data_IF_661336516112
#
_entry.id   IF_661336516112
#
_cell.length_a   1.000
_cell.length_b   1.000
_cell.length_c   1.000
_cell.angle_alpha   90.00
_cell.angle_beta   90.00
_cell.angle_gamma   90.00
#
_symmetry.space_group_name_H-M   'P 1'
#
loop_
_entity.id
_entity.type
_entity.pdbx_description
1 polymer ?
#
# COMPACT_ATOMS: atom_id res chain seq x y z
N UNK A 1 -31.09 18.59 -28.90
CA UNK A 1 -30.55 18.62 -27.46
C UNK A 1 -30.58 17.53 -26.77
N UNK A 2 -31.40 16.63 -26.22
CA UNK A 2 -31.24 15.19 -26.09
C UNK A 2 -30.02 14.30 -26.51
N UNK A 3 -29.81 13.96 -27.59
CA UNK A 3 -28.71 13.43 -28.25
C UNK A 3 -27.36 13.83 -28.44
N UNK A 4 -27.06 15.28 -28.17
CA UNK A 4 -26.12 16.27 -27.13
C UNK A 4 -25.51 15.34 -25.91
N UNK A 5 -26.68 15.39 -25.01
CA UNK A 5 -26.86 14.66 -23.94
C UNK A 5 -26.85 13.58 -23.56
N UNK A 6 -27.50 12.69 -24.56
CA UNK A 6 -26.88 11.15 -24.18
C UNK A 6 -25.49 11.05 -24.47
N UNK A 7 -25.30 12.06 -25.99
CA UNK A 7 -23.46 11.65 -26.17
C UNK A 7 -22.32 12.02 -25.01
N UNK A 8 -22.67 13.09 -24.58
CA UNK A 8 -22.02 13.12 -23.55
C UNK A 8 -22.18 12.37 -22.38
N UNK A 9 -23.23 11.75 -21.81
CA UNK A 9 -23.45 10.44 -20.95
C UNK A 9 -22.63 9.31 -21.23
N UNK A 10 -22.90 9.02 -22.65
CA UNK A 10 -22.00 7.83 -23.16
C UNK A 10 -20.95 7.65 -22.90
N UNK A 11 -20.05 9.15 -23.54
CA UNK A 11 -18.75 9.37 -23.51
C UNK A 11 -18.22 9.17 -22.07
N UNK A 12 -19.06 9.53 -21.11
CA UNK A 12 -18.44 9.71 -19.58
C UNK A 12 -18.59 8.30 -19.04
N UNK A 13 -20.05 7.48 -19.14
CA UNK A 13 -19.75 6.37 -18.85
C UNK A 13 -18.96 5.60 -19.60
N UNK A 14 -17.91 5.71 -20.87
CA UNK A 14 -17.61 4.97 -21.53
C UNK A 14 -15.87 5.49 -20.65
N UNK A 15 -15.55 6.82 -20.74
CA UNK A 15 -14.67 7.29 -20.11
C UNK A 15 -14.18 6.28 -18.57
N UNK A 16 -15.39 6.62 -17.95
CA UNK A 16 -15.51 5.63 -16.41
C UNK A 16 -15.28 4.64 -16.42
N UNK A 17 -15.68 3.46 -17.31
CA UNK A 17 -15.89 1.95 -17.35
C UNK A 17 -14.31 1.64 -18.44
N UNK A 18 -12.98 2.68 -18.01
CA UNK A 18 -12.10 2.47 -18.82
C UNK A 18 -11.00 2.89 -17.68
N UNK A 19 -9.86 1.67 -17.57
CA UNK A 19 -9.04 1.78 -16.14
C UNK A 19 -8.17 3.16 -16.83
N UNK A 20 -7.89 3.99 -16.07
CA UNK A 20 -6.90 4.82 -16.35
C UNK A 20 -5.68 4.91 -15.54
N UNK A 21 -4.11 5.36 -15.87
CA UNK A 21 -3.02 5.09 -15.32
C UNK A 21 -2.73 3.88 -14.83
N UNK A 22 -2.77 2.62 -15.75
CA UNK A 22 -2.41 1.28 -14.88
C UNK A 22 -0.68 1.62 -14.97
N UNK A 23 0.18 1.77 -15.45
CA UNK A 23 1.42 1.90 -15.00
C UNK A 23 1.77 2.45 -13.69
N UNK A 24 1.33 3.88 -13.36
CA UNK A 24 1.53 4.47 -12.16
C UNK A 24 0.85 3.26 -10.66
N UNK A 25 -0.18 2.72 -11.17
CA UNK A 25 -0.81 1.79 -10.18
C UNK A 25 0.30 0.36 -9.97
N UNK A 26 0.54 -0.06 -11.24
CA UNK A 26 2.06 -0.43 -11.38
C UNK A 26 3.40 -0.44 -10.31
N UNK A 27 3.64 0.57 -10.43
CA UNK A 27 4.87 0.69 -9.89
C UNK A 27 4.41 1.12 -8.39
N UNK A 28 2.92 1.49 -7.71
CA UNK A 28 2.97 1.64 -6.35
C UNK A 28 2.55 0.17 -5.68
N UNK A 29 2.21 -0.59 -7.07
CA UNK A 29 1.71 -1.94 -6.59
C UNK A 29 3.50 -2.56 -6.00
N UNK A 30 4.36 -2.63 -6.92
CA UNK A 30 5.36 -3.13 -6.43
C UNK A 30 6.44 -2.55 -6.06
N UNK A 31 6.11 -1.09 -5.38
CA UNK A 31 6.88 -0.53 -4.40
C UNK A 31 6.42 -0.76 -2.90
N UNK A 32 5.00 -0.61 -2.89
CA UNK A 32 4.88 -0.89 -1.47
C UNK A 32 4.76 -2.18 -1.05
N UNK A 33 4.39 -3.01 -2.21
CA UNK A 33 4.96 -4.72 -1.75
C UNK A 33 6.44 -5.08 -1.38
N UNK A 34 7.81 -4.51 -2.39
CA UNK A 34 8.85 -4.24 -2.19
C UNK A 34 9.28 -3.73 -0.58
N UNK A 35 8.76 -3.01 -0.30
CA UNK A 35 9.05 -2.08 1.12
C UNK A 35 8.91 -2.94 2.05
N UNK A 36 7.35 -3.49 2.01
CA UNK A 36 6.76 -3.91 3.16
C UNK A 36 7.68 -5.44 3.43
N UNK A 37 7.92 -6.00 1.85
CA UNK A 37 8.35 -7.30 2.39
C UNK A 37 9.85 -7.02 2.93
N UNK A 38 10.79 -6.12 2.38
CA UNK A 38 12.20 -5.96 2.68
C UNK A 38 12.19 -5.75 4.10
N UNK A 39 10.94 -4.48 4.78
CA UNK A 39 10.97 -4.14 6.16
C UNK A 39 10.61 -5.74 6.92
N UNK A 40 9.73 -6.73 6.89
CA UNK A 40 9.66 -7.43 7.14
C UNK A 40 10.86 -8.67 7.43
N UNK A 41 11.84 -9.01 6.12
CA UNK A 41 12.75 -9.48 6.01
C UNK A 41 13.68 -8.91 7.00
N UNK A 42 14.03 -8.23 7.05
CA UNK A 42 15.10 -7.14 7.85
C UNK A 42 14.92 -7.40 9.48
N UNK A 43 13.73 -7.17 9.95
CA UNK A 43 13.55 -7.57 11.24
C UNK A 43 12.85 -8.92 11.55
N UNK A 44 12.98 -10.40 10.82
CA UNK A 44 12.82 -11.33 10.75
C UNK A 44 13.74 -11.83 12.31
N UNK A 45 14.80 -11.29 12.25
CA UNK A 45 15.76 -11.65 13.53
C UNK A 45 15.05 -11.11 14.81
N UNK A 46 14.29 -10.24 14.84
CA UNK A 46 13.86 -9.44 15.68
C UNK A 46 12.40 -9.70 15.95
N UNK A 47 11.69 -9.87 15.10
CA UNK A 47 10.21 -10.22 14.69
C UNK A 47 9.29 -10.69 15.65
N UNK A 48 10.21 -11.74 16.85
CA UNK A 48 9.72 -12.25 18.02
C UNK A 48 9.11 -11.14 19.14
N UNK A 49 10.21 -10.52 19.41
CA UNK A 49 9.98 -9.35 20.22
C UNK A 49 8.96 -8.04 19.68
N UNK A 50 9.10 -7.72 18.24
CA UNK A 50 8.03 -6.59 17.90
C UNK A 50 6.53 -7.10 18.02
N UNK A 51 6.70 -8.09 17.32
CA UNK A 51 5.39 -8.67 16.84
C UNK A 51 4.53 -9.48 17.50
N UNK A 52 5.63 -10.41 18.50
CA UNK A 52 5.01 -11.90 18.41
C UNK A 52 4.63 -12.00 19.73
N UNK A 53 5.62 -13.47 20.62
CA UNK A 53 4.86 -13.65 21.84
C UNK A 53 5.86 -13.24 23.15
N UNK A 54 7.31 -12.64 22.48
CA UNK A 54 8.14 -11.68 22.98
C UNK A 54 8.10 -10.55 23.37
N UNK A 55 6.78 -10.04 23.01
CA UNK A 55 6.69 -8.20 22.87
C UNK A 55 6.05 -7.92 24.24
N UNK A 56 7.01 -6.78 24.34
CA UNK A 56 6.68 -6.23 25.71
C UNK A 56 5.44 -5.61 25.59
N UNK A 57 4.66 -5.16 24.65
CA UNK A 57 3.08 -5.37 24.90
C UNK A 57 2.15 -6.62 24.82
N UNK A 58 1.88 -6.64 25.62
CA UNK A 58 0.64 -8.49 26.12
C UNK A 58 -0.41 -8.43 25.10
N UNK A 59 -0.49 -9.40 25.09
CA UNK A 59 -1.42 -9.95 24.23
C UNK A 59 -2.80 -9.57 24.52
N UNK A 60 -3.04 -9.44 26.43
CA UNK A 60 -3.70 -8.64 26.61
C UNK A 60 -4.15 -7.43 26.47
N UNK A 61 -2.84 -6.50 26.72
CA UNK A 61 -2.92 -5.22 26.36
C UNK A 61 -3.58 -4.70 24.75
N UNK A 62 -3.10 -6.00 23.64
CA UNK A 62 -3.74 -5.30 22.75
C UNK A 62 -4.92 -5.56 22.23
N UNK A 63 -5.49 -6.78 22.97
CA UNK A 63 -7.00 -6.78 22.96
C UNK A 63 -7.55 -5.90 23.43
N UNK A 64 -7.33 -5.19 24.80
CA UNK A 64 -8.40 -4.13 25.31
C UNK A 64 -7.84 -2.52 24.22
N UNK A 65 -6.76 -2.23 23.35
CA UNK A 65 -6.48 -1.27 22.57
C UNK A 65 -7.58 -1.74 21.65
N UNK A 66 -7.55 -3.05 20.88
CA UNK A 66 -8.55 -3.21 19.79
C UNK A 66 -9.98 -3.30 19.87
N UNK A 67 -10.17 -4.07 21.44
CA UNK A 67 -11.71 -3.52 21.67
C UNK A 67 -12.01 -2.22 21.95
N UNK A 68 -11.22 -0.80 21.84
CA UNK A 68 -11.47 0.24 22.15
C UNK A 68 -11.56 1.33 20.53
N UNK A 69 -10.55 0.68 20.23
CA UNK A 69 -10.06 1.72 18.75
C UNK A 69 -10.76 0.79 17.90
N UNK A 70 -11.23 -0.15 17.58
CA UNK A 70 -11.74 -1.03 16.56
C UNK A 70 -10.98 -1.74 15.74
N UNK A 71 -9.66 -1.99 16.18
CA UNK A 71 -8.40 -1.87 14.84
C UNK A 71 -8.15 -3.33 14.35
N UNK A 72 -8.21 -3.68 13.27
CA UNK A 72 -8.22 -5.15 13.07
C UNK A 72 -6.93 -5.56 13.04
N UNK A 73 -6.82 -6.47 13.26
CA UNK A 73 -5.54 -7.85 13.42
C UNK A 73 -5.75 -8.89 13.65
N UNK A 74 -5.32 -9.87 12.91
CA UNK A 74 -5.76 -11.25 13.38
C UNK A 74 -4.55 -11.66 14.33
N UNK A 75 -3.59 -11.47 14.85
CA UNK A 75 -2.82 -11.77 15.69
C UNK A 75 -3.16 -11.65 17.26
N UNK A 76 -4.45 -11.25 17.25
CA UNK A 76 -5.28 -11.29 18.11
C UNK A 76 -5.83 -12.42 18.73
N UNK A 77 -5.95 -13.23 17.81
CA UNK A 77 -6.80 -14.19 17.55
C UNK A 77 -6.28 -15.70 18.56
N UNK A 78 -4.77 -16.01 18.40
CA UNK A 78 -3.84 -16.53 19.55
C UNK A 78 -2.36 -16.01 19.97
N UNK A 79 -2.65 -16.02 20.96
CA UNK A 79 -1.06 -15.75 21.44
C UNK A 79 -0.32 -17.15 21.13
N UNK A 80 -0.06 -17.63 20.58
CA UNK A 80 0.22 -19.18 20.32
C UNK A 80 1.45 -18.54 19.45
N UNK A 81 2.92 -18.79 19.24
CA UNK A 81 3.93 -18.91 18.40
C UNK A 81 3.46 -18.65 16.99
N UNK A 82 3.51 -20.37 16.63
CA UNK A 82 2.60 -21.15 15.59
C UNK A 82 1.78 -20.52 14.61
N UNK A 83 0.83 -19.40 15.41
CA UNK A 83 -0.34 -18.53 14.84
C UNK A 83 0.77 -17.11 14.94
N UNK A 84 1.66 -16.47 14.91
CA UNK A 84 2.30 -15.23 15.01
C UNK A 84 3.01 -15.71 13.45
N UNK A 85 4.22 -17.06 13.67
CA UNK A 85 4.90 -17.76 12.71
C UNK A 85 4.04 -17.82 11.07
N UNK A 86 2.83 -18.12 11.44
CA UNK A 86 1.64 -18.34 10.21
C UNK A 86 1.65 -17.02 9.56
N UNK A 87 1.17 -15.97 10.66
CA UNK A 87 0.39 -14.54 10.25
C UNK A 87 1.78 -13.66 9.52
N UNK A 88 3.23 -14.00 10.29
CA UNK A 88 4.39 -13.13 9.79
C UNK A 88 5.08 -13.52 8.05
N UNK A 89 5.04 -14.65 8.24
CA UNK A 89 5.24 -15.41 7.06
C UNK A 89 4.33 -15.45 5.84
N UNK A 90 3.57 -15.47 6.04
CA UNK A 90 1.95 -15.04 5.27
C UNK A 90 2.08 -13.99 4.80
N UNK A 91 2.09 -12.40 5.71
CA UNK A 91 2.24 -11.50 5.35
C UNK A 91 3.71 -11.02 4.36
N UNK A 92 4.94 -11.69 4.40
CA UNK A 92 5.65 -11.68 3.50
C UNK A 92 5.21 -12.44 2.29
N UNK A 93 5.08 -13.89 2.08
CA UNK A 93 4.52 -14.04 1.28
C UNK A 93 3.44 -13.49 0.32
N UNK A 94 2.49 -12.48 0.70
CA UNK A 94 1.48 -11.49 0.66
C UNK A 94 2.28 -10.82 -0.23
N UNK A 95 3.19 -10.06 0.57
CA UNK A 95 3.95 -8.68 -0.07
C UNK A 95 4.38 -9.33 -1.56
N UNK A 96 5.51 -10.40 -1.13
CA UNK A 96 5.90 -10.61 -2.45
C UNK A 96 5.27 -11.29 -3.74
N UNK A 97 3.57 -11.59 -3.54
CA UNK A 97 2.88 -12.33 -4.48
C UNK A 97 2.44 -11.29 -4.98
N UNK A 98 2.24 -10.06 -4.05
CA UNK A 98 1.19 -8.50 -4.32
C UNK A 98 2.15 -7.92 -5.60
N UNK A 99 3.64 -8.24 -5.07
CA UNK A 99 4.70 -7.51 -5.71
C UNK A 99 5.01 -8.05 -7.39
N UNK A 100 4.77 -9.23 -7.70
CA UNK A 100 4.56 -10.04 -8.57
C UNK A 100 3.67 -9.83 -9.42
N UNK A 101 2.56 -9.55 -8.69
CA UNK A 101 1.08 -9.57 -9.53
C UNK A 101 0.63 -10.78 -9.74
N UNK A 102 0.61 -11.67 -9.37
CA UNK A 102 0.26 -13.15 -9.07
C UNK A 102 -1.55 -13.06 -8.28
N UNK A 103 -2.54 -13.10 -8.82
CA UNK A 103 -4.16 -13.18 -8.41
C UNK A 103 -3.88 -11.75 -7.80
N UNK A 104 -3.62 -11.15 -8.18
CA UNK A 104 -3.82 -9.34 -7.45
C UNK A 104 -4.69 -9.45 -6.59
N UNK A 105 -6.11 -9.50 -7.02
CA UNK A 105 -6.78 -8.63 -6.61
C UNK A 105 -7.04 -9.70 -4.87
N UNK A 106 -7.02 -10.67 -5.08
CA UNK A 106 -6.96 -11.43 -3.89
C UNK A 106 -5.41 -11.32 -2.98
N UNK A 107 -4.31 -11.14 -3.14
CA UNK A 107 -3.05 -10.93 -3.37
C UNK A 107 -3.18 -9.37 -2.20
N UNK A 108 -3.47 -8.48 -3.12
CA UNK A 108 -3.68 -7.26 -2.80
C UNK A 108 -4.54 -6.97 -1.00
N UNK A 109 -6.02 -8.70 -0.72
CA UNK A 109 -6.50 -8.64 0.02
C UNK A 109 -5.64 -9.12 1.24
N UNK A 110 -4.48 -9.98 1.05
CA UNK A 110 -3.86 -10.50 1.76
C UNK A 110 -2.95 -10.03 2.43
N UNK A 111 -2.31 -8.55 1.11
CA UNK A 111 -1.43 -7.74 1.86
C UNK A 111 -1.64 -6.65 2.88
N UNK A 112 -3.47 -6.82 2.80
CA UNK A 112 -4.10 -5.40 3.54
C UNK A 112 -3.98 -6.26 5.22
N UNK A 113 -4.70 -7.54 4.76
CA UNK A 113 -5.13 -8.26 6.25
C UNK A 113 -3.27 -8.51 6.90
N UNK A 114 -2.31 -8.46 6.12
CA UNK A 114 -0.97 -8.73 6.47
C UNK A 114 -0.41 -7.06 7.32
N UNK A 115 -0.42 -6.17 6.47
CA UNK A 115 -0.19 -4.69 7.03
C UNK A 115 -0.60 -4.21 8.53
N UNK A 116 -2.24 -4.34 8.47
CA UNK A 116 -3.02 -4.07 9.39
C UNK A 116 -2.59 -5.28 10.26
N UNK A 117 -2.56 -6.92 10.10
CA UNK A 117 -2.10 -7.71 11.64
C UNK A 117 -0.68 -6.94 11.94
N UNK A 118 0.25 -6.67 11.25
CA UNK A 118 2.11 -6.57 11.51
C UNK A 118 1.62 -5.13 12.51
N UNK A 119 1.45 -3.99 11.56
CA UNK A 119 1.20 -2.59 12.23
C UNK A 119 0.24 -2.36 13.78
N UNK A 120 -1.04 -3.11 13.47
CA UNK A 120 -1.65 -2.78 14.85
C UNK A 120 -1.72 -3.70 16.08
N UNK A 121 -0.53 -4.75 15.66
CA UNK A 121 0.26 -5.35 16.81
C UNK A 121 1.21 -4.52 17.74
N UNK A 122 1.92 -3.97 16.91
CA UNK A 122 2.90 -2.60 17.31
C UNK A 122 2.62 -1.36 17.06
N UNK A 123 1.34 -0.55 17.75
CA UNK A 123 1.36 0.79 16.95
C UNK A 123 2.11 2.22 17.41
N UNK A 124 3.05 1.25 18.93
CA UNK A 124 3.58 2.56 18.71
C UNK A 124 5.19 2.13 18.04
N UNK A 125 5.52 1.38 17.61
CA UNK A 125 7.22 0.86 16.91
C UNK A 125 6.82 1.75 15.72
N UNK A 126 5.51 1.95 14.81
CA UNK A 126 5.63 2.74 13.61
C UNK A 126 5.62 4.59 13.67
N UNK A 127 6.27 4.39 12.14
CA UNK A 127 6.70 6.14 12.01
C UNK A 127 5.29 6.47 10.68
N UNK A 128 5.31 7.71 10.65
CA UNK A 128 4.86 8.29 9.61
C UNK A 128 4.41 7.52 8.45
N UNK A 129 5.90 6.82 8.31
CA UNK A 129 5.61 5.65 6.36
C UNK A 129 4.90 4.89 6.87
N UNK A 130 4.34 4.13 7.84
CA UNK A 130 3.82 2.99 8.29
C UNK A 130 2.52 2.83 8.19
N UNK A 131 2.07 4.20 8.74
CA UNK A 131 0.80 5.25 8.47
C UNK A 131 0.38 5.41 6.78
N UNK A 132 1.46 5.30 5.82
CA UNK A 132 1.38 6.02 4.87
C UNK A 132 0.95 4.19 3.76
N UNK A 133 1.96 3.25 4.29
CA UNK A 133 1.35 1.58 4.09
C UNK A 133 0.24 1.08 4.31
N UNK A 134 -0.14 1.43 5.27
CA UNK A 134 -1.64 1.20 5.91
C UNK A 134 -2.67 1.08 4.77
N UNK A 135 -2.80 3.21 4.61
CA UNK A 135 -3.86 3.64 3.54
C UNK A 135 -3.49 3.14 2.58
N UNK A 136 -2.00 3.13 2.43
CA UNK A 136 -1.64 2.55 0.55
C UNK A 136 -2.57 1.06 0.70
N UNK A 137 -2.46 0.43 1.52
CA UNK A 137 -2.87 -1.34 1.04
C UNK A 137 -4.38 -1.54 1.12
N UNK A 138 -5.11 -0.18 1.93
CA UNK A 138 -6.99 0.12 1.83
C UNK A 138 -7.16 0.33 -0.10
N UNK A 139 -6.08 1.09 -0.43
CA UNK A 139 -6.56 1.64 -1.45
C UNK A 139 -5.79 0.72 -3.10
N UNK A 140 -5.39 0.33 -2.71
CA UNK A 140 -4.21 -0.85 -3.68
C UNK A 140 -5.96 -2.36 -3.94
N UNK A 141 -6.27 -2.67 -2.48
CA UNK A 141 -7.28 -3.39 -2.56
C UNK A 141 -8.40 -3.00 -3.19
N UNK A 142 -8.66 -1.95 -3.40
CA UNK A 142 -9.71 -1.57 -4.42
C UNK A 142 -9.39 -1.38 -5.61
N UNK A 143 -7.92 -0.90 -5.87
CA UNK A 143 -7.63 -0.59 -7.51
C UNK A 143 -6.89 -1.98 -8.40
N UNK A 144 -6.87 -1.63 -9.28
CA UNK A 144 -6.74 -2.97 -10.47
C UNK A 144 -5.22 -2.54 -11.13
N UNK A 145 -4.98 -2.82 -9.76
CA UNK A 145 -3.35 -2.46 -10.19
C UNK A 145 -2.04 -3.70 -10.45
N UNK A 146 -3.58 -4.76 -11.39
CA UNK A 146 -2.58 -6.00 -11.49
C UNK A 146 -2.72 -6.30 -13.41
N UNK A 147 -3.14 -4.85 -14.03
CA UNK A 147 -3.32 -5.08 -15.48
C UNK A 147 -2.04 -4.71 -16.04
N UNK A 148 -0.73 -4.11 -15.89
CA UNK A 148 0.24 -3.71 -16.47
C UNK A 148 1.26 -4.77 -15.54
N UNK A 149 2.83 -5.06 -15.93
CA UNK A 149 3.59 -5.51 -15.44
C UNK A 149 3.34 -6.30 -14.08
N UNK A 150 2.55 -7.39 -14.25
CA UNK A 150 2.39 -8.40 -13.76
C UNK A 150 1.63 -9.83 -14.09
N UNK A 151 2.18 -10.78 -13.38
CA UNK A 151 1.91 -12.10 -13.76
C UNK A 151 0.49 -12.39 -14.16
N UNK A 152 -0.53 -11.82 -13.93
CA UNK A 152 -1.97 -11.49 -13.54
C UNK A 152 -1.58 -10.75 -15.62
N UNK A 153 -1.10 -10.16 -16.30
CA UNK A 153 -1.11 -9.22 -17.43
C UNK A 153 -0.69 -10.34 -17.70
N UNK A 154 0.44 -11.69 -18.20
CA UNK A 154 0.68 -12.20 -18.57
C UNK A 154 0.21 -13.74 -18.90
N UNK A 155 -0.64 -14.17 -17.81
CA UNK A 155 -1.91 -14.90 -17.93
C UNK A 155 -2.88 -14.57 -19.06
N UNK A 156 -3.32 -13.55 -18.90
CA UNK A 156 -4.37 -12.89 -19.72
C UNK A 156 -4.35 -13.19 -21.35
N UNK A 157 -3.21 -12.64 -21.64
CA UNK A 157 -2.04 -12.72 -22.89
C UNK A 157 -2.11 -14.46 -23.21
N UNK A 158 -1.89 -15.54 -22.45
CA UNK A 158 -1.78 -16.95 -22.46
C UNK A 158 -3.42 -17.42 -22.51
N UNK A 159 -4.19 -16.99 -21.82
CA UNK A 159 -5.36 -17.34 -22.40
C UNK A 159 -6.77 -17.17 -23.33
N UNK A 160 -6.22 -16.16 -23.62
CA UNK A 160 -7.08 -15.63 -24.94
C UNK A 160 -6.47 -16.81 -26.15
N UNK A 161 -5.49 -17.55 -25.74
CA UNK A 161 -4.80 -18.52 -27.14
C UNK A 161 -5.52 -19.76 -26.73
N UNK A 162 -6.38 -20.10 -25.29
CA UNK A 162 -7.23 -21.23 -25.33
C UNK A 162 -6.26 -22.29 -24.48
N UNK A 163 -5.04 -21.99 -23.91
CA UNK A 163 -4.39 -23.41 -23.39
C UNK A 163 -4.48 -23.93 -22.01
N UNK A 164 -5.18 -23.38 -21.39
CA UNK A 164 -5.29 -23.82 -20.43
C UNK A 164 -6.28 -23.70 -19.11
N UNK A 165 -7.51 -24.98 -18.35
CA UNK A 165 -8.51 -24.06 -17.83
C UNK A 165 -7.68 -23.47 -16.27
N UNK A 166 -8.44 -22.46 -15.35
CA UNK A 166 -8.10 -21.61 -14.01
C UNK A 166 -8.15 -22.80 -13.04
N UNK A 167 -7.18 -24.11 -12.83
CA UNK A 167 -7.34 -24.27 -11.66
C UNK A 167 -7.31 -23.78 -10.47
N UNK A 168 -6.00 -23.17 -10.16
CA UNK A 168 -5.48 -22.52 -9.28
C UNK A 168 -6.20 -20.91 -9.10
N UNK A 169 -7.69 -20.52 -9.75
CA UNK A 169 -8.64 -20.00 -9.40
C UNK A 169 -9.51 -20.56 -8.93
N UNK A 170 -9.99 -21.41 -9.22
CA UNK A 170 -10.91 -22.56 -8.82
C UNK A 170 -10.61 -23.23 -6.92
N UNK A 171 -9.44 -23.54 -6.98
CA UNK A 171 -8.42 -23.45 -5.65
C UNK A 171 -8.66 -22.46 -4.61
N UNK A 172 -8.50 -21.10 -4.74
CA UNK A 172 -8.16 -20.45 -3.98
C UNK A 172 -9.32 -19.42 -3.51
N UNK A 173 -10.52 -19.54 -4.80
CA UNK A 173 -11.98 -19.46 -4.11
C UNK A 173 -12.52 -20.36 -3.37
N UNK A 174 -12.55 -21.60 -3.56
CA UNK A 174 -12.75 -22.56 -2.73
C UNK A 174 -12.33 -22.53 -1.46
N UNK A 175 -10.98 -22.36 -1.04
CA UNK A 175 -10.53 -22.54 0.02
C UNK A 175 -10.80 -20.98 1.05
N UNK A 176 -11.03 -20.11 0.39
CA UNK A 176 -11.03 -18.65 0.58
C UNK A 176 -12.61 -18.49 1.50
N UNK A 177 -13.36 -19.46 0.59
CA UNK A 177 -14.89 -18.96 1.48
C UNK A 177 -15.07 -19.44 3.08
N UNK A 178 -14.52 -20.82 2.89
CA UNK A 178 -14.45 -21.60 4.11
C UNK A 178 -13.35 -21.20 5.28
N UNK A 179 -12.22 -20.55 4.96
CA UNK A 179 -11.64 -20.26 5.65
C UNK A 179 -12.22 -18.49 6.33
N UNK A 180 -12.72 -17.33 5.13
CA UNK A 180 -14.01 -16.49 6.00
C UNK A 180 -15.16 -17.03 7.08
N UNK A 181 -15.83 -17.89 6.71
CA UNK A 181 -16.45 -18.68 7.53
C UNK A 181 -16.22 -19.46 8.95
N UNK A 182 -15.20 -20.06 8.83
CA UNK A 182 -14.10 -20.45 9.99
C UNK A 182 -14.01 -18.81 10.74
N UNK A 183 -13.82 -18.23 10.10
CA UNK A 183 -13.51 -16.63 10.90
C UNK A 183 -13.85 -16.02 11.51
N UNK A 184 -15.49 -15.77 11.03
CA UNK A 184 -16.12 -15.63 11.16
C UNK A 184 -17.16 -15.85 12.26
N UNK A 185 -17.10 -17.49 12.78
CA UNK A 185 -17.68 -18.29 13.68
C UNK A 185 -16.59 -18.08 14.94
N UNK A 186 -15.45 -17.82 14.75
CA UNK A 186 -14.48 -17.85 16.02
C UNK A 186 -14.41 -16.44 16.33
N UNK A 187 -14.13 -15.03 15.61
CA UNK A 187 -13.55 -13.80 15.96
C UNK A 187 -14.83 -13.21 15.02
N UNK A 188 -16.11 -12.93 15.21
CA UNK A 188 -17.41 -11.88 14.42
C UNK A 188 -16.19 -10.20 15.09
N UNK A 189 -15.64 -9.88 13.98
CA UNK A 189 -15.01 -8.05 14.20
C UNK A 189 -15.87 -7.83 12.94
N UNK A 190 -16.10 -5.63 13.26
CA UNK A 190 -17.15 -5.52 11.95
C UNK A 190 -16.10 -5.57 10.18
N UNK A 191 -14.65 -5.91 10.42
CA UNK A 191 -13.86 -5.70 9.02
C UNK A 191 -14.04 -6.86 8.49
N UNK A 192 -14.80 -8.33 8.96
CA UNK A 192 -15.31 -9.54 8.44
C UNK A 192 -16.47 -9.20 7.76
N UNK A 193 -17.48 -8.38 7.81
CA UNK A 193 -18.63 -8.01 6.93
C UNK A 193 -17.88 -6.99 5.58
N UNK A 194 -16.27 -6.57 5.88
CA UNK A 194 -16.06 -6.25 4.45
C UNK A 194 -15.37 -7.25 3.41
N UNK A 195 -14.49 -7.83 4.08
CA UNK A 195 -13.99 -9.20 3.46
C UNK A 195 -14.90 -10.18 2.82
N UNK A 196 -16.00 -10.17 3.36
CA UNK A 196 -17.15 -11.19 2.73
C UNK A 196 -17.50 -10.02 2.16
N UNK A 197 -17.84 -8.80 1.76
CA UNK A 197 -18.26 -7.85 0.61
C UNK A 197 -17.53 -8.66 -0.61
N UNK A 198 -16.47 -7.98 -0.52
CA UNK A 198 -14.69 -8.45 -1.24
C UNK A 198 -14.80 -9.41 -1.73
N UNK A 199 -14.99 -10.75 -1.27
CA UNK A 199 -15.11 -12.27 -1.23
C UNK A 199 -16.46 -12.24 -2.32
N UNK A 200 -17.44 -11.61 -2.07
CA UNK A 200 -18.53 -11.88 -2.48
C UNK A 200 -18.31 -11.55 -4.13
N UNK A 201 -18.08 -10.33 -4.07
CA UNK A 201 -18.06 -9.38 -5.10
C UNK A 201 -16.56 -9.81 -6.27
N UNK A 202 -15.98 -10.37 -5.76
CA UNK A 202 -14.42 -11.09 -6.47
C UNK A 202 -14.94 -12.44 -6.78
N UNK A 203 -15.90 -13.14 -5.80
CA UNK A 203 -16.20 -14.23 -6.50
C UNK A 203 -17.20 -14.48 -7.57
N UNK A 204 -18.33 -13.96 -7.42
CA UNK A 204 -19.32 -13.26 -8.37
C UNK A 204 -18.72 -12.99 -9.69
N UNK A 205 -17.76 -11.91 -9.98
CA UNK A 205 -16.91 -11.68 -10.93
C UNK A 205 -16.03 -12.76 -11.71
N UNK A 206 -15.61 -13.90 -10.92
CA UNK A 206 -14.98 -14.81 -11.52
C UNK A 206 -15.73 -16.29 -11.94
N UNK A 207 -17.14 -16.37 -11.37
CA UNK A 207 -17.88 -17.31 -11.33
C UNK A 207 -18.15 -16.80 -13.32
N UNK A 208 -18.61 -15.66 -13.22
CA UNK A 208 -19.00 -14.63 -14.45
C UNK A 208 -18.18 -15.08 -15.36
N UNK A 209 -16.95 -14.68 -15.02
CA UNK A 209 -15.71 -14.69 -16.22
C UNK A 209 -15.91 -16.02 -16.65
N UNK A 210 -16.31 -17.07 -16.25
CA UNK A 210 -16.07 -18.52 -16.31
C UNK A 210 -17.19 -19.23 -16.88
N UNK A 211 -18.51 -18.96 -16.21
CA UNK A 211 -20.01 -19.48 -17.03
C UNK A 211 -20.47 -18.58 -17.83
N UNK A 212 -20.48 -17.07 -17.57
CA UNK A 212 -21.26 -16.52 -18.58
C UNK A 212 -20.30 -14.91 -18.88
N UNK A 213 -19.20 -15.04 -19.17
CA UNK A 213 -17.95 -14.03 -19.88
C UNK A 213 -18.83 -12.76 -20.53
N UNK A 214 -20.12 -13.12 -21.45
CA UNK A 214 -20.60 -12.43 -22.19
C UNK A 214 -21.88 -11.62 -21.74
N UNK A 215 -22.23 -12.01 -19.95
CA UNK A 215 -23.45 -11.28 -19.48
C UNK A 215 -23.30 -10.20 -19.08
N UNK A 216 -24.59 -9.31 -18.93
CA UNK A 216 -24.54 -7.78 -18.96
C UNK A 216 -23.84 -7.65 -17.25
N UNK A 217 -24.32 -8.38 -16.30
CA UNK A 217 -23.52 -8.38 -15.43
C UNK A 217 -21.85 -8.61 -15.02
N UNK A 218 -21.06 -8.75 -16.09
CA UNK A 218 -20.05 -9.26 -16.10
C UNK A 218 -19.52 -7.43 -16.50
N UNK A 219 -19.97 -7.01 -17.72
CA UNK A 219 -20.09 -5.88 -17.68
C UNK A 219 -19.97 -4.41 -17.22
N UNK A 220 -20.83 -4.90 -16.35
CA UNK A 220 -21.50 -4.24 -15.20
C UNK A 220 -20.20 -4.06 -13.97
N UNK A 221 -19.67 -5.01 -13.67
CA UNK A 221 -18.81 -5.38 -12.58
C UNK A 221 -17.51 -4.63 -13.50
N UNK A 222 -17.45 -4.71 -14.62
CA UNK A 222 -16.01 -4.42 -14.95
C UNK A 222 -15.69 -2.66 -15.17
N UNK A 223 -17.23 -2.07 -15.55
CA UNK A 223 -16.87 -0.88 -15.17
C UNK A 223 -16.99 0.07 -13.86
N UNK A 224 -18.13 -0.77 -12.55
CA UNK A 224 -18.20 -0.73 -11.75
C UNK A 224 -16.65 -0.75 -11.03
N UNK A 225 -15.67 -1.88 -11.20
CA UNK A 225 -14.35 -1.95 -11.10
C UNK A 225 -13.60 -0.93 -11.76
N UNK A 226 -13.15 -0.69 -12.90
CA UNK A 226 -12.63 0.33 -13.43
C UNK A 226 -12.62 1.47 -12.91
N UNK A 227 -14.35 1.62 -12.45
CA UNK A 227 -14.34 3.11 -11.80
C UNK A 227 -14.58 3.57 -10.19
N UNK A 228 -14.09 2.31 -9.59
CA UNK A 228 -13.79 2.51 -8.43
C UNK A 228 -12.08 2.53 -8.43
N UNK A 229 -11.94 1.71 -9.45
CA UNK A 229 -10.22 2.04 -9.49
C UNK A 229 -9.37 3.74 -9.96
N UNK A 230 -10.14 4.27 -10.88
CA UNK A 230 -10.25 5.90 -11.12
C UNK A 230 -10.32 6.74 -10.08
N UNK A 231 -11.73 6.30 -9.28
CA UNK A 231 -11.32 7.04 -7.73
C UNK A 231 -10.37 6.67 -6.72
N UNK A 232 -10.11 5.58 -6.67
CA UNK A 232 -8.87 5.28 -5.86
C UNK A 232 -7.42 5.95 -6.18
N UNK A 233 -7.41 6.02 -7.70
CA UNK A 233 -6.23 6.68 -8.15
C UNK A 233 -5.89 8.37 -7.77
N UNK A 234 -7.44 8.59 -7.70
CA UNK A 234 -7.12 10.13 -7.89
C UNK A 234 -7.13 10.49 -6.41
N UNK A 235 -7.82 9.71 -5.48
CA UNK A 235 -7.82 9.58 -4.04
C UNK A 235 -5.94 9.99 -3.57
N UNK A 236 -4.97 8.19 -4.29
CA UNK A 236 -4.05 8.37 -3.90
C UNK A 236 -3.38 9.96 -4.52
N UNK A 237 -3.57 10.68 -5.56
CA UNK A 237 -2.89 11.34 -6.10
C UNK A 237 -2.95 12.42 -5.37
N UNK A 238 -4.38 12.93 -4.89
CA UNK A 238 -4.81 13.66 -3.81
C UNK A 238 -4.45 13.47 -2.11
N UNK A 239 -4.13 12.53 -2.06
CA UNK A 239 -3.81 12.15 -0.81
C UNK A 239 -2.51 12.24 -0.11
N UNK A 240 -1.30 11.89 -1.44
CA UNK A 240 0.28 12.23 -1.77
C UNK A 240 0.45 14.14 -1.65
N UNK A 241 -0.51 14.51 -2.67
CA UNK A 241 -0.48 16.30 -2.53
C UNK A 241 -0.60 16.79 -0.83
N UNK A 242 -1.56 16.16 -0.32
CA UNK A 242 -1.89 16.86 0.93
C UNK A 242 -0.49 16.39 1.70
N UNK A 243 -0.16 14.98 1.76
CA UNK A 243 1.00 14.45 2.53
C UNK A 243 2.02 15.69 2.52
N UNK A 244 2.57 15.76 1.16
CA UNK A 244 3.51 16.93 0.97
C UNK A 244 3.37 18.04 1.23
N UNK A 245 2.01 18.70 0.84
CA UNK A 245 1.96 20.01 0.98
C UNK A 245 1.95 20.53 2.71
N UNK A 246 1.43 19.82 3.73
CA UNK A 246 1.67 19.42 5.42
C UNK A 246 2.79 18.97 5.63
N UNK A 247 3.29 18.59 4.87
CA UNK A 247 4.80 17.34 5.85
C UNK A 247 5.79 19.16 5.34
N UNK A 248 5.83 20.13 4.21
CA UNK A 248 6.52 21.21 3.93
C UNK A 248 6.07 22.68 4.87
N UNK A 249 4.63 22.32 4.77
CA UNK A 249 3.75 23.50 5.63
C UNK A 249 4.63 23.78 7.10
N UNK A 250 4.49 22.31 7.75
CA UNK A 250 4.80 21.56 9.16
C UNK A 250 6.59 22.01 9.22
N UNK A 251 6.93 21.77 8.57
CA UNK A 251 8.89 21.91 8.67
C UNK A 251 8.85 23.74 8.53
N UNK A 252 8.38 24.13 8.08
CA UNK A 252 8.38 25.70 7.32
C UNK A 252 8.37 26.37 8.74
N UNK A 253 7.75 26.19 9.89
CA UNK A 253 6.97 26.51 11.12
C UNK A 253 8.15 25.64 12.08
N UNK A 254 8.98 25.08 12.06
CA UNK A 254 10.04 24.27 13.18
C UNK A 254 11.26 25.71 12.76
N UNK A 255 11.79 25.92 13.88
CA UNK A 255 13.04 26.31 14.21
C UNK A 255 14.04 26.24 13.31
N UNK A 256 14.37 24.98 13.59
CA UNK A 256 15.66 23.91 12.94
C UNK A 256 15.64 23.95 11.64
N UNK A 257 14.51 24.09 10.80
CA UNK A 257 13.97 24.19 9.89
C UNK A 257 14.56 25.40 8.94
N UNK A 258 13.86 26.03 10.11
CA UNK A 258 14.11 28.04 9.71
C UNK A 258 15.55 28.42 9.45
N UNK A 259 16.67 27.80 10.69
CA UNK A 259 17.84 27.87 10.61
C UNK A 259 18.61 27.17 9.83
N UNK A 260 18.33 26.00 8.84
CA UNK A 260 18.97 25.59 8.04
C UNK A 260 19.63 24.59 8.76
N UNK A 261 19.10 23.51 9.77
CA UNK A 261 19.83 22.94 10.53
C UNK A 261 19.45 21.26 11.01
N UNK A 262 17.77 21.02 10.73
CA UNK A 262 17.11 20.00 10.91
C UNK A 262 17.50 18.64 10.30
N UNK A 263 18.47 18.38 9.38
CA UNK A 263 18.50 17.30 8.29
C UNK A 263 20.34 17.14 8.80
N UNK A 264 20.97 18.03 9.51
CA UNK A 264 21.87 17.95 10.69
C UNK A 264 21.61 16.99 11.57
N UNK A 265 20.48 17.49 12.31
CA UNK A 265 20.19 16.78 13.69
C UNK A 265 19.35 15.23 13.17
N UNK A 266 19.14 15.45 11.99
CA UNK A 266 18.67 13.89 11.61
C UNK A 266 19.19 12.98 11.93
N UNK A 267 20.77 12.94 10.97
CA UNK A 267 21.72 12.60 10.76
C UNK A 267 22.95 12.21 12.07
N UNK A 268 22.42 13.11 12.88
CA UNK A 268 23.28 12.61 14.23
C UNK A 268 22.28 11.76 15.43
N UNK A 269 21.06 11.42 15.07
CA UNK A 269 20.53 10.77 15.80
C UNK A 269 20.91 8.98 15.74
N UNK A 270 21.07 8.62 16.71
CA UNK A 270 21.73 7.18 16.99
C UNK A 270 20.77 6.04 15.81
N UNK A 271 19.43 6.22 16.06
CA UNK A 271 18.45 5.36 15.59
C UNK A 271 18.20 5.33 14.31
N UNK A 272 18.68 6.52 13.47
CA UNK A 272 19.02 7.14 11.69
C UNK A 272 19.97 6.55 11.43
N UNK A 273 21.28 6.14 11.99
CA UNK A 273 22.37 5.71 11.68
C UNK A 273 22.80 4.70 11.17
N UNK A 274 21.89 3.71 10.26
CA UNK A 274 23.07 2.45 9.92
C UNK A 274 23.95 2.49 9.21
N UNK A 275 24.91 3.63 8.93
CA UNK A 275 26.19 4.10 8.24
C UNK A 275 26.74 5.09 9.17
N UNK A 276 27.36 5.45 9.98
CA UNK A 276 27.88 6.71 10.62
C UNK A 276 28.82 7.13 9.92
N UNK A 277 29.58 6.33 9.20
CA UNK A 277 30.23 7.29 8.23
C UNK A 277 29.76 8.18 6.94
N UNK A 278 28.80 7.68 6.44
CA UNK A 278 28.15 8.08 5.31
C UNK A 278 27.55 9.48 6.22
N UNK A 279 27.07 9.06 6.99
CA UNK A 279 25.76 10.32 7.93
C UNK A 279 26.91 11.56 8.31
N UNK A 280 28.17 11.42 8.64
CA UNK A 280 29.15 11.77 9.39
C UNK A 280 29.79 12.55 7.83
N UNK A 281 30.12 12.24 6.86
CA UNK A 281 30.26 12.73 4.83
C UNK A 281 29.08 13.47 4.66
N UNK A 282 28.14 13.24 4.83
CA UNK A 282 27.13 13.95 4.50
C UNK A 282 26.77 15.23 5.72
N UNK A 283 27.23 15.25 6.53
CA UNK A 283 27.28 16.37 7.30
C UNK A 283 28.53 16.97 7.76
N UNK A 284 29.64 16.83 7.03
CA UNK A 284 30.71 17.34 7.03
C UNK A 284 30.61 18.75 6.34
N UNK A 285 29.63 18.85 5.50
CA UNK A 285 29.33 20.45 4.61
C UNK A 285 27.96 20.88 4.69
N UNK A 286 28.10 21.67 5.82
CA UNK A 286 27.45 23.11 6.68
C UNK A 286 26.01 23.42 5.03
N UNK A 287 27.08 24.09 3.65
CA UNK A 287 26.24 24.78 2.38
C UNK A 287 24.83 23.02 1.93
N UNK A 288 26.06 21.67 2.24
CA UNK A 288 25.07 21.07 1.41
C UNK A 288 23.86 20.27 2.44
N UNK A 289 24.08 20.49 3.82
CA UNK A 289 23.17 20.22 4.62
C UNK A 289 22.16 21.46 4.50
N UNK A 290 22.53 22.58 4.37
CA UNK A 290 21.35 23.99 4.05
C UNK A 290 21.04 24.02 3.11
N UNK A 291 21.34 23.83 2.07
CA UNK A 291 20.49 23.12 0.39
C UNK A 291 19.52 22.02 0.14
N UNK A 292 20.09 21.43 1.70
CA UNK A 292 18.67 19.77 1.84
C UNK A 292 17.59 20.21 2.57
N UNK A 293 17.92 21.09 3.61
CA UNK A 293 17.11 21.82 4.49
C UNK A 293 15.84 22.61 3.65
N UNK A 294 16.09 23.61 2.82
CA UNK A 294 15.04 24.50 2.16
C UNK A 294 15.08 23.64 0.92
N UNK A 295 15.43 22.99 0.38
CA UNK A 295 15.37 22.24 -1.14
C UNK A 295 14.07 21.38 -0.61
N UNK A 296 13.97 20.16 0.40
CA UNK A 296 12.99 19.49 0.81
C UNK A 296 11.94 20.55 1.32
N UNK A 297 11.91 21.58 1.64
CA UNK A 297 10.49 22.55 2.07
C UNK A 297 10.00 23.15 0.76
N UNK A 298 10.56 23.62 -0.05
CA UNK A 298 10.58 24.35 -1.26
C UNK A 298 9.59 23.28 -1.69
N UNK A 299 10.25 22.18 -2.41
CA UNK A 299 10.10 20.78 -3.59
C UNK A 299 8.74 20.54 -2.97
N UNK A 300 8.35 20.12 -1.36
CA UNK A 300 7.38 19.45 -0.37
C UNK A 300 6.17 20.74 -0.51
N UNK A 301 6.09 21.90 -0.39
CA UNK A 301 5.10 22.83 -0.70
C UNK A 301 4.83 23.41 -2.26
N UNK A 302 5.99 23.23 -2.92
CA UNK A 302 5.97 23.72 -4.66
C UNK A 302 5.01 22.05 -4.99
N UNK A 303 4.81 21.39 -4.70
CA UNK A 303 4.73 19.95 -5.81
C UNK A 303 3.13 19.97 -6.09
N UNK A 304 2.19 20.19 -4.79
CA UNK A 304 1.09 20.40 -5.71
C UNK A 304 0.56 21.18 -6.81
N UNK A 305 1.11 22.69 -7.00
CA UNK A 305 1.02 23.89 -7.42
C UNK A 305 1.58 23.32 -9.10
N UNK A 306 3.11 22.84 -8.99
CA UNK A 306 3.56 22.20 -10.54
C UNK A 306 3.15 21.06 -11.39
N UNK A 307 1.82 19.98 -10.66
CA UNK A 307 0.93 19.08 -11.48
C UNK A 307 0.45 19.49 -12.73
N UNK A 308 0.23 20.77 -12.84
CA UNK A 308 -0.34 21.07 -13.98
C UNK A 308 0.59 21.51 -15.45
N UNK A 309 1.83 21.06 -14.97
CA UNK A 309 3.03 22.09 -15.56
C UNK A 309 3.40 20.30 -15.74
N UNK A 310 3.66 19.67 -16.96
CA UNK A 310 3.78 18.36 -17.09
C UNK A 310 5.49 18.53 -17.03
N UNK A 311 6.24 19.47 -17.60
CA UNK A 311 7.87 19.32 -17.15
C UNK A 311 8.30 19.68 -16.46
N UNK A 312 8.06 20.51 -15.36
CA UNK A 312 8.13 20.53 -14.27
C UNK A 312 8.20 19.68 -13.20
N UNK A 313 6.63 19.12 -13.16
CA UNK A 313 6.06 17.94 -12.61
C UNK A 313 7.08 16.41 -12.87
N UNK A 314 8.08 16.51 -14.03
CA UNK A 314 8.35 15.46 -13.95
C UNK A 314 10.19 15.46 -13.65
N UNK A 315 10.76 16.97 -13.76
CA UNK A 315 11.69 17.06 -12.96
C UNK A 315 11.96 16.61 -11.55
N UNK A 316 10.25 17.40 -11.04
CA UNK A 316 10.20 17.66 -9.62
C UNK A 316 9.87 15.86 -8.60
N UNK A 317 9.18 15.68 -9.24
CA UNK A 317 9.04 13.68 -9.16
C UNK A 317 10.49 13.08 -9.28
N UNK A 318 11.21 13.51 -9.74
CA UNK A 318 12.80 13.07 -10.43
C UNK A 318 13.48 13.28 -9.46
N UNK A 319 13.51 14.54 -8.20
CA UNK A 319 14.28 15.21 -7.52
C UNK A 319 13.49 14.39 -6.07
N UNK A 320 12.43 14.07 -6.02
CA UNK A 320 11.71 13.79 -4.92
C UNK A 320 11.80 12.36 -5.08
N UNK A 321 12.30 11.65 -6.06
CA UNK A 321 12.34 10.11 -5.44
C UNK A 321 13.89 10.32 -5.04
N UNK A 322 14.87 10.93 -6.04
CA UNK A 322 16.38 10.91 -5.35
C UNK A 322 16.38 11.19 -3.57
N UNK A 323 15.43 12.38 -3.70
CA UNK A 323 15.41 12.66 -1.78
C UNK A 323 15.44 11.22 -1.02
N UNK A 324 13.70 10.93 -1.63
CA UNK A 324 13.91 9.38 -0.86
C UNK A 324 14.60 8.24 -0.76
N UNK A 325 15.35 8.06 -1.93
CA UNK A 325 16.30 7.32 -2.08
C UNK A 325 17.38 7.97 -1.08
N UNK A 326 17.81 8.97 -1.24
CA UNK A 326 18.82 9.37 -0.45
C UNK A 326 18.73 8.95 1.00
N UNK A 327 16.95 9.72 1.62
CA UNK A 327 16.70 9.07 3.19
C UNK A 327 17.04 7.87 3.48
N UNK A 328 16.38 6.96 1.99
CA UNK A 328 16.77 5.24 2.45
C UNK A 328 17.98 5.11 2.84
N UNK A 329 19.15 5.28 1.77
CA UNK A 329 20.54 5.24 2.04
C UNK A 329 21.48 5.85 3.25
N UNK A 330 21.28 6.99 3.39
CA UNK A 330 21.65 7.73 4.55
C UNK A 330 20.92 6.89 5.83
N UNK A 331 19.45 7.43 5.88
CA UNK A 331 18.89 7.61 7.39
C UNK A 331 18.17 5.87 7.32
N UNK A 332 18.27 5.08 6.68
CA UNK A 332 17.72 3.62 6.94
C UNK A 332 16.20 3.48 6.73
N UNK A 333 15.13 4.68 6.77
CA UNK A 333 13.80 5.15 7.98
C UNK A 333 12.90 3.88 7.05
N UNK A 334 12.79 3.70 5.51
CA UNK A 334 11.93 2.93 4.98
C UNK A 334 12.25 1.13 5.63
N UNK A 335 13.46 1.24 6.34
CA UNK A 335 13.73 -0.43 6.91
C UNK A 335 13.89 -0.45 8.58
N UNK A 336 13.33 1.15 9.23
CA UNK A 336 13.44 1.18 10.83
C UNK A 336 12.50 0.76 11.60
#
# INVERSE_FOLDING_TARGET
MQERVIARLSRLMAFAGRTHSPYQAAVIRIGYGFFFACYLLREWPNRRVLFGDHDPWSLTMNRMLTADTHAFTVLTWSGGRWWFELVYHGAIAAAVLLMLGWRTRATAVFFLVGVLAIENRSPFAGDAGDDIIRIMAVYLAATRCGQVWSLDARRRGHRADGTRPDRGGVALWSVLGPALLWASCVHWDGWLGIFWVMWSLQGLWFALDRWAPRHETRALLDSGAAMLHNCAMLVIAAQVCLIYASAGLYKSQGTKWQDGSAVYYAMQLDLFRPWPWLTALASANMLLVFLLCYGTVIMQISFPFTLMYRKVKNVLLAVMILEHVGIAVILGIPFL
#
